data_IF_466470709847
#
_entry.id   IF_466470709847
#
_cell.length_a   1.000
_cell.length_b   1.000
_cell.length_c   1.000
_cell.angle_alpha   90.00
_cell.angle_beta   90.00
_cell.angle_gamma   90.00
#
_symmetry.space_group_name_H-M   'P 1'
#
loop_
_entity.id
_entity.type
_entity.pdbx_description
1 polymer ?
#
# COMPACT_ATOMS: atom_id res chain seq x y z
N UNK A 1 28.39 -3.55 13.38
CA UNK A 1 27.90 -3.39 14.60
C UNK A 1 26.50 -3.63 14.18
N UNK A 2 25.54 -4.04 14.90
CA UNK A 2 24.18 -4.24 14.82
C UNK A 2 23.34 -3.84 16.15
N UNK A 3 22.71 -2.32 15.17
CA UNK A 3 22.15 -1.90 16.34
C UNK A 3 20.45 -2.50 16.66
N UNK A 4 20.37 -3.08 17.77
CA UNK A 4 19.00 -3.51 17.58
C UNK A 4 17.88 -2.76 18.16
N UNK A 5 17.27 -1.55 17.27
CA UNK A 5 15.74 -1.48 17.36
C UNK A 5 14.49 -1.69 16.26
N UNK A 6 14.18 -2.74 16.99
CA UNK A 6 12.59 -2.97 16.36
C UNK A 6 11.71 -2.96 17.97
N UNK A 7 11.35 -2.00 18.31
CA UNK A 7 10.39 -1.91 18.84
C UNK A 7 9.12 -2.49 18.56
N UNK A 8 8.59 -3.78 18.79
CA UNK A 8 7.70 -4.14 18.88
C UNK A 8 6.55 -3.56 17.86
N UNK A 9 5.81 -3.39 16.69
CA UNK A 9 4.85 -2.68 16.09
C UNK A 9 3.70 -3.34 16.30
N UNK A 10 2.56 -2.86 16.16
CA UNK A 10 0.92 -3.21 16.71
C UNK A 10 0.67 -2.83 15.09
N UNK A 11 -0.32 -3.44 14.79
CA UNK A 11 -1.15 -3.29 13.39
C UNK A 11 -2.57 -3.21 14.53
N UNK A 12 -2.92 -1.97 14.11
CA UNK A 12 -4.47 -0.71 14.62
C UNK A 12 -5.42 -1.28 13.59
N UNK A 13 -5.15 -0.87 12.54
CA UNK A 13 -5.88 -1.48 11.49
C UNK A 13 -5.40 -2.20 10.21
N UNK A 14 -6.49 -3.01 9.66
CA UNK A 14 -5.37 -3.44 8.58
C UNK A 14 -6.69 -3.44 7.46
N UNK A 15 -6.40 -3.19 5.89
CA UNK A 15 -7.30 -4.05 5.04
C UNK A 15 -6.75 -4.10 3.39
N UNK A 16 -7.02 -5.35 2.73
CA UNK A 16 -6.24 -5.71 1.48
C UNK A 16 -7.91 -5.43 0.39
N UNK A 17 -7.05 -5.32 -0.74
CA UNK A 17 -7.53 -5.25 -2.11
C UNK A 17 -7.04 -6.25 -3.12
N UNK A 18 -7.74 -6.62 -3.53
CA UNK A 18 -7.66 -7.92 -4.97
C UNK A 18 -8.14 -7.12 -6.26
N UNK A 19 -7.56 -7.66 -6.99
CA UNK A 19 -8.63 -7.62 -8.48
C UNK A 19 -10.00 -7.58 -8.61
N UNK A 20 -10.53 -7.68 -9.08
CA UNK A 20 -12.09 -7.59 -9.06
C UNK A 20 -12.66 -8.62 -10.55
N UNK A 21 -14.35 -9.05 -10.17
CA UNK A 21 -15.02 -10.08 -11.19
C UNK A 21 -13.85 -11.02 -11.10
N UNK A 22 -13.97 -11.92 -11.99
CA UNK A 22 -13.91 -13.31 -12.06
C UNK A 22 -12.41 -13.61 -11.78
N UNK A 23 -11.30 -12.72 -11.76
CA UNK A 23 -9.92 -12.72 -11.14
C UNK A 23 -9.92 -12.72 -9.64
N UNK A 24 -10.97 -12.62 -9.04
CA UNK A 24 -11.22 -12.22 -7.56
C UNK A 24 -11.85 -13.46 -7.23
N UNK A 25 -11.76 -14.34 -7.42
CA UNK A 25 -12.87 -15.25 -6.62
C UNK A 25 -11.62 -16.00 -5.58
N UNK A 26 -12.12 -16.32 -4.05
CA UNK A 26 -11.68 -16.49 -3.49
C UNK A 26 -9.97 -15.88 -3.18
N UNK A 27 -10.17 -14.61 -3.39
CA UNK A 27 -8.59 -13.87 -2.67
C UNK A 27 -9.39 -12.79 -2.11
N UNK A 28 -8.67 -12.55 -0.36
CA UNK A 28 -8.83 -11.52 0.26
C UNK A 28 -8.74 -10.41 -0.15
N UNK A 29 -9.99 -9.20 0.24
CA UNK A 29 -10.53 -8.01 -0.22
C UNK A 29 -11.12 -8.18 -1.61
N UNK A 30 -10.78 -8.79 -2.13
CA UNK A 30 -11.92 -9.38 -3.51
C UNK A 30 -13.27 -8.48 -3.28
N UNK A 31 -13.70 -7.67 -4.53
CA UNK A 31 -14.64 -6.91 -4.93
C UNK A 31 -15.19 -7.62 -5.78
N UNK A 32 -17.02 -7.67 -5.71
CA UNK A 32 -17.88 -8.43 -6.80
C UNK A 32 -17.59 -7.37 -7.94
N UNK A 33 -17.37 -5.75 -7.43
CA UNK A 33 -17.83 -4.85 -8.48
C UNK A 33 -16.14 -3.83 -8.45
N UNK A 34 -15.98 -3.12 -9.74
CA UNK A 34 -15.08 -1.91 -9.76
C UNK A 34 -15.19 -1.09 -9.05
N UNK A 35 -13.91 -0.81 -8.37
CA UNK A 35 -13.70 0.45 -7.63
C UNK A 35 -14.42 1.72 -7.82
N UNK A 36 -14.99 2.56 -7.08
CA UNK A 36 -15.38 3.94 -7.53
C UNK A 36 -14.01 4.91 -8.13
N UNK A 37 -14.62 5.50 -9.08
CA UNK A 37 -13.20 6.43 -9.62
C UNK A 37 -12.81 7.91 -8.66
N UNK A 38 -11.22 7.67 -8.43
CA UNK A 38 -11.30 9.35 -7.93
C UNK A 38 -11.04 10.40 -8.90
N UNK A 39 -11.83 11.46 -8.15
CA UNK A 39 -11.51 12.72 -9.20
C UNK A 39 -9.77 13.02 -9.69
N UNK A 40 -9.48 13.54 -10.25
CA UNK A 40 -8.09 13.49 -10.80
C UNK A 40 -7.25 12.64 -11.26
N UNK A 41 -7.86 10.83 -10.75
CA UNK A 41 -7.07 9.96 -11.54
C UNK A 41 -7.88 9.13 -12.31
N UNK A 42 -7.35 9.03 -13.32
CA UNK A 42 -8.68 8.44 -14.26
C UNK A 42 -7.97 7.71 -15.81
N UNK A 43 -6.60 7.44 -15.30
CA UNK A 43 -5.77 6.67 -16.72
C UNK A 43 -5.09 4.85 -15.83
N UNK A 44 -5.26 5.02 -14.67
CA UNK A 44 -4.81 3.60 -13.65
C UNK A 44 -5.97 3.51 -13.00
N UNK A 45 -5.79 1.94 -12.63
CA UNK A 45 -6.37 1.34 -11.28
C UNK A 45 -5.65 1.73 -9.78
N UNK A 46 -4.39 2.45 -9.86
CA UNK A 46 -3.17 2.49 -8.91
C UNK A 46 -4.05 3.45 -7.84
N UNK A 47 -4.32 4.05 -8.31
CA UNK A 47 -4.62 5.47 -7.03
C UNK A 47 -6.14 5.19 -6.58
N UNK A 48 -6.76 4.50 -7.57
CA UNK A 48 -8.61 4.46 -7.04
C UNK A 48 -8.17 3.21 -5.67
N UNK A 49 -6.93 2.14 -6.22
CA UNK A 49 -7.06 0.68 -5.44
C UNK A 49 -6.67 1.73 -3.80
N UNK A 50 -5.38 2.19 -3.95
CA UNK A 50 -4.89 2.99 -2.33
C UNK A 50 -5.86 3.31 -2.00
N UNK A 51 -7.03 4.16 -2.80
CA UNK A 51 -7.76 5.03 -1.74
C UNK A 51 -8.73 4.42 -1.55
N UNK A 52 -9.29 3.00 -1.72
CA UNK A 52 -10.41 2.19 -1.30
C UNK A 52 -9.90 1.31 -0.05
N UNK A 53 -8.62 1.17 -0.51
CA UNK A 53 -7.44 0.44 0.90
C UNK A 53 -7.78 1.37 2.29
N UNK A 54 -7.43 2.56 1.96
CA UNK A 54 -7.00 3.44 2.93
C UNK A 54 -8.49 3.34 3.49
N UNK A 55 -9.71 3.63 2.84
CA UNK A 55 -10.97 4.51 2.98
C UNK A 55 -11.36 2.87 4.05
N UNK A 56 -11.15 1.36 3.54
CA UNK A 56 -11.36 0.19 3.99
C UNK A 56 -10.97 0.29 5.34
N UNK A 57 -9.49 0.76 5.53
CA UNK A 57 -8.34 0.35 6.85
C UNK A 57 -8.92 1.96 7.77
N UNK A 58 -9.35 2.56 7.68
CA UNK A 58 -9.38 3.69 8.65
C UNK A 58 -10.74 4.26 8.77
N UNK A 59 -11.79 3.29 7.17
CA UNK A 59 -12.75 3.54 8.25
C UNK A 59 -13.54 4.81 7.45
N UNK A 60 -14.44 5.89 8.00
CA UNK A 60 -14.98 6.79 7.15
C UNK A 60 -14.48 8.20 7.87
N UNK A 61 -13.61 8.83 6.93
CA UNK A 61 -12.73 10.57 7.33
C UNK A 61 -13.67 11.66 8.15
N UNK A 62 -14.91 11.23 8.11
CA UNK A 62 -16.16 11.79 9.39
C UNK A 62 -16.07 10.96 10.67
N UNK A 63 -15.63 9.89 11.08
CA UNK A 63 -15.59 9.10 12.10
C UNK A 63 -14.26 9.98 13.17
N UNK A 64 -14.74 10.24 13.56
CA UNK A 64 -13.96 11.21 15.27
C UNK A 64 -13.47 10.24 16.02
N UNK A 65 -14.27 9.01 16.05
CA UNK A 65 -14.29 7.61 16.86
C UNK A 65 -12.84 6.58 15.75
N UNK A 66 -12.69 7.13 14.30
CA UNK A 66 -11.71 6.48 13.49
C UNK A 66 -10.69 6.14 14.03
N UNK A 67 -9.61 5.45 13.66
CA UNK A 67 -8.04 5.18 14.17
C UNK A 67 -6.84 6.49 13.78
N UNK A 68 -7.48 7.18 12.86
CA UNK A 68 -6.42 8.50 13.11
C UNK A 68 -7.23 9.63 13.26
N UNK A 69 -8.52 9.50 14.09
CA UNK A 69 -8.83 10.62 14.99
C UNK A 69 -8.01 11.54 15.67
N UNK A 70 -8.07 13.18 15.81
CA UNK A 70 -7.12 13.56 16.83
C UNK A 70 -5.41 13.40 16.36
N UNK A 71 -5.22 12.24 15.83
CA UNK A 71 -3.75 12.13 15.23
C UNK A 71 -2.99 11.79 13.51
N UNK A 72 -3.75 12.85 12.92
CA UNK A 72 -3.76 13.53 11.34
C UNK A 72 -1.87 13.57 11.19
N UNK A 73 -1.94 15.01 12.26
CA UNK A 73 -0.37 15.56 11.93
C UNK A 73 0.39 14.44 12.74
N UNK A 74 0.44 13.89 13.41
CA UNK A 74 1.55 12.29 14.05
C UNK A 74 1.26 11.26 13.25
N UNK A 75 0.25 11.24 12.05
CA UNK A 75 0.76 10.32 11.76
C UNK A 75 1.27 10.23 9.87
N UNK A 76 2.52 9.62 10.07
CA UNK A 76 3.46 9.64 8.64
C UNK A 76 2.26 8.32 7.98
N UNK A 77 2.89 8.40 6.85
CA UNK A 77 2.34 7.60 5.38
C UNK A 77 3.63 6.93 4.82
N UNK A 78 3.77 5.77 4.57
CA UNK A 78 4.93 5.00 4.02
C UNK A 78 4.07 4.31 2.44
N UNK A 79 4.48 4.70 1.43
CA UNK A 79 4.11 4.07 0.11
C UNK A 79 5.30 2.87 -0.47
N UNK A 80 4.83 1.43 -0.47
CA UNK A 80 5.64 0.82 -0.92
C UNK A 80 5.33 0.14 -2.19
N UNK A 81 5.83 0.13 -3.33
CA UNK A 81 5.74 -0.66 -4.53
C UNK A 81 6.50 -0.88 -5.49
N UNK A 82 6.75 -1.73 -6.30
CA UNK A 82 7.87 -2.09 -7.09
C UNK A 82 8.12 -1.21 -8.59
N UNK A 83 6.91 -1.38 -9.08
CA UNK A 83 6.69 -0.40 -10.31
C UNK A 83 6.28 0.70 -9.99
N UNK A 84 5.13 1.07 -9.24
CA UNK A 84 4.43 2.44 -9.15
C UNK A 84 3.20 2.35 -10.02
N UNK A 85 2.91 3.75 -10.24
CA UNK A 85 2.14 3.98 -11.83
C UNK A 85 2.39 3.47 -13.04
N UNK A 86 2.82 2.12 -12.88
CA UNK A 86 3.63 1.95 -14.65
C UNK A 86 2.26 1.94 -16.12
N UNK A 87 0.91 2.05 -15.41
CA UNK A 87 -0.08 2.00 -16.80
C UNK A 87 0.09 3.61 -16.70
N UNK A 88 -0.19 4.78 -15.97
CA UNK A 88 -0.18 6.14 -16.11
C UNK A 88 1.39 6.68 -17.08
N UNK A 89 2.35 6.16 -16.67
CA UNK A 89 3.81 6.39 -16.90
C UNK A 89 4.05 5.67 -17.90
N UNK A 90 3.78 4.35 -18.29
CA UNK A 90 3.41 4.21 -19.80
C UNK A 90 2.60 4.98 -20.51
N UNK A 91 1.50 5.11 -20.78
CA UNK A 91 0.69 6.14 -21.20
C UNK A 91 0.82 7.46 -21.27
N UNK A 92 1.62 7.99 -20.34
CA UNK A 92 2.35 9.42 -20.79
C UNK A 92 3.50 9.22 -21.33
N UNK A 93 4.37 8.39 -21.66
CA UNK A 93 5.08 8.08 -22.68
C UNK A 93 5.25 7.93 -23.77
N UNK A 94 4.03 6.79 -24.27
CA UNK A 94 3.46 6.87 -25.42
C UNK A 94 3.31 7.89 -25.93
N UNK A 95 2.48 8.77 -25.21
CA UNK A 95 1.83 9.53 -25.68
C UNK A 95 3.00 11.06 -26.09
N UNK A 96 3.94 11.25 -25.35
CA UNK A 96 4.59 11.83 -25.56
C UNK A 96 5.75 11.28 -26.93
N UNK A 97 6.12 10.37 -27.08
CA UNK A 97 6.77 10.10 -28.23
C UNK A 97 6.28 9.74 -29.41
N UNK A 98 5.15 10.16 -29.53
CA UNK A 98 3.83 10.16 -30.51
C UNK A 98 3.62 11.39 -31.01
N UNK A 99 4.71 12.39 -30.03
CA UNK A 99 4.38 14.24 -30.24
C UNK A 99 3.01 15.04 -29.67
N UNK A 100 2.11 14.19 -28.76
CA UNK A 100 1.36 14.50 -28.33
C UNK A 100 0.72 15.71 -27.29
N UNK A 101 -0.03 16.23 -27.28
CA UNK A 101 0.13 17.68 -26.37
C UNK A 101 0.28 17.20 -24.85
N UNK A 102 1.26 17.14 -24.07
CA UNK A 102 1.19 16.70 -22.55
C UNK A 102 -0.08 17.31 -21.97
N UNK A 103 -0.72 16.35 -21.31
CA UNK A 103 -2.05 16.58 -20.04
C UNK A 103 -1.15 17.17 -19.01
N UNK A 104 -1.31 17.92 -18.48
CA UNK A 104 -0.59 18.42 -17.29
C UNK A 104 -1.50 17.65 -16.19
N UNK A 105 -2.74 16.74 -16.78
CA UNK A 105 -2.97 16.18 -15.83
C UNK A 105 -2.28 15.15 -15.22
N UNK A 106 -2.28 14.12 -16.85
CA UNK A 106 -1.73 13.06 -16.59
C UNK A 106 -0.09 13.47 -16.22
N UNK A 107 0.55 14.23 -16.13
CA UNK A 107 1.76 14.58 -15.59
C UNK A 107 1.73 14.16 -13.95
N UNK A 108 0.75 15.12 -13.03
CA UNK A 108 0.46 14.87 -11.81
C UNK A 108 0.14 13.25 -11.58
N UNK A 109 -0.53 13.14 -12.67
CA UNK A 109 -0.95 11.60 -11.87
C UNK A 109 0.17 10.80 -11.91
N UNK A 110 1.03 11.17 -13.08
CA UNK A 110 2.41 9.86 -12.94
C UNK A 110 3.42 9.38 -12.12
N UNK A 111 3.10 10.63 -10.99
CA UNK A 111 3.93 10.77 -9.73
C UNK A 111 3.69 9.64 -9.25
N UNK A 112 3.99 8.61 -8.62
CA UNK A 112 3.63 7.53 -7.69
C UNK A 112 2.78 7.88 -6.00
N UNK A 113 3.13 8.92 -5.76
CA UNK A 113 3.19 9.36 -4.49
C UNK A 113 1.77 10.56 -4.51
N UNK A 114 1.14 11.16 -5.57
CA UNK A 114 0.10 12.22 -6.13
C UNK A 114 -1.23 11.76 -5.34
N UNK A 115 -1.15 9.98 -5.40
CA UNK A 115 -2.28 9.82 -4.53
C UNK A 115 -2.47 10.36 -3.11
N UNK A 116 -1.85 10.10 -2.92
CA UNK A 116 -1.09 10.36 -1.02
C UNK A 116 -1.79 11.63 -0.59
N UNK A 117 -1.45 12.71 -1.51
CA UNK A 117 -1.93 14.34 -1.45
C UNK A 117 -3.44 14.51 -1.26
N UNK A 118 -4.12 12.89 -1.93
CA UNK A 118 -5.62 12.96 -1.97
C UNK A 118 -6.08 12.15 -0.24
N UNK A 119 -4.85 11.32 -0.15
CA UNK A 119 -5.59 10.31 1.31
C UNK A 119 -5.18 11.28 2.48
N UNK A 120 -4.13 12.34 2.33
CA UNK A 120 -3.62 13.50 3.29
C UNK A 120 -4.89 14.47 3.45
N UNK A 121 -5.46 14.93 2.32
CA UNK A 121 -6.11 15.46 2.60
C UNK A 121 -7.70 15.02 3.04
N UNK A 122 -8.22 13.99 2.97
CA UNK A 122 -9.50 13.45 3.37
C UNK A 122 -9.21 13.01 4.48
N UNK A 123 -7.86 12.65 5.03
CA UNK A 123 -8.18 11.86 6.40
C UNK A 123 -7.35 13.21 7.67
N UNK A 124 -6.87 14.56 7.09
CA UNK A 124 -6.27 15.23 7.77
C UNK A 124 -5.24 14.50 8.14
N UNK A 125 -4.10 13.63 7.28
CA UNK A 125 -2.69 13.18 7.64
C UNK A 125 -1.36 14.59 6.97
N UNK A 126 -1.11 14.93 7.92
CA UNK A 126 -0.15 16.21 7.47
C UNK A 126 1.56 15.72 8.09
N UNK A 127 1.47 14.66 9.08
CA UNK A 127 3.01 13.60 9.14
C UNK A 127 3.97 13.62 7.61
N UNK A 128 4.99 13.06 8.02
CA UNK A 128 5.80 12.94 6.93
C UNK A 128 5.07 11.68 5.67
N UNK A 129 6.06 11.91 4.34
CA UNK A 129 5.12 10.53 3.41
C UNK A 129 6.92 10.56 2.86
N UNK A 130 6.79 9.16 2.83
CA UNK A 130 7.78 8.41 2.25
C UNK A 130 7.51 7.17 1.28
N UNK A 131 7.98 7.24 0.04
CA UNK A 131 7.92 6.34 -1.12
C UNK A 131 8.98 5.38 -1.24
N UNK A 132 8.79 4.25 -1.31
CA UNK A 132 9.86 3.13 -1.23
C UNK A 132 9.39 2.17 -2.17
N UNK A 133 10.60 2.09 -3.54
CA UNK A 133 10.42 1.04 -4.30
C UNK A 133 12.01 0.53 -4.49
N UNK A 134 11.90 -1.00 -3.94
CA UNK A 134 13.08 -1.81 -4.27
C UNK A 134 12.87 -2.94 -4.37
N UNK A 135 13.94 -4.16 -5.04
CA UNK A 135 14.01 -5.77 -5.56
C UNK A 135 13.05 -6.27 -4.36
N UNK A 136 14.04 -7.15 -3.88
CA UNK A 136 12.61 -8.87 -3.89
C UNK A 136 12.50 -8.72 -2.51
N UNK A 137 12.73 -7.74 -1.34
CA UNK A 137 12.59 -7.47 -0.50
C UNK A 137 11.74 -6.88 0.30
N UNK A 138 10.97 -5.58 -1.05
CA UNK A 138 10.30 -4.61 -0.10
C UNK A 138 9.29 -4.17 0.74
N UNK A 139 8.64 -5.98 1.25
CA UNK A 139 7.85 -5.62 2.10
C UNK A 139 8.37 -5.78 3.46
N UNK A 140 9.46 -6.40 3.98
CA UNK A 140 10.43 -6.27 5.10
C UNK A 140 11.05 -5.46 5.36
N UNK A 141 11.43 -4.15 4.19
CA UNK A 141 12.18 -2.83 4.16
C UNK A 141 11.09 -2.18 3.71
N UNK A 142 9.74 -2.29 4.01
CA UNK A 142 8.71 -1.19 4.40
C UNK A 142 8.23 -1.27 5.69
N UNK A 143 8.27 -2.47 6.19
CA UNK A 143 7.85 -2.47 7.85
C UNK A 143 9.00 -1.91 8.33
N UNK A 144 10.12 -2.14 7.91
CA UNK A 144 11.75 -1.28 9.08
C UNK A 144 11.22 -0.29 8.28
N UNK A 145 11.08 0.65 7.63
CA UNK A 145 11.11 1.89 7.43
C UNK A 145 10.05 2.28 8.05
N UNK A 146 8.60 1.81 8.17
CA UNK A 146 7.71 2.50 9.36
C UNK A 146 8.46 2.32 10.78
N UNK A 147 9.24 0.67 10.87
CA UNK A 147 9.68 1.17 12.45
C UNK A 147 10.67 2.30 12.99
N UNK A 148 11.15 2.21 12.17
CA UNK A 148 12.36 3.40 12.37
C UNK A 148 11.63 5.24 11.92
N UNK A 149 10.71 4.98 11.35
CA UNK A 149 9.61 6.10 11.56
C UNK A 149 9.15 6.59 12.97
N UNK A 150 8.11 5.35 13.19
CA UNK A 150 7.84 5.21 14.88
C UNK A 150 9.08 5.36 15.67
N UNK A 151 9.98 5.54 15.62
CA UNK A 151 11.19 5.96 16.90
C UNK A 151 11.00 7.43 16.79
N UNK A 152 10.56 7.81 15.77
CA UNK A 152 10.30 9.70 16.10
C UNK A 152 8.99 10.36 17.30
N UNK A 153 9.38 10.23 18.37
CA UNK A 153 8.49 10.19 19.38
C UNK A 153 7.04 11.74 19.24
N UNK A 154 7.62 12.19 17.69
CA UNK A 154 6.75 12.82 16.97
C UNK A 154 5.40 12.45 16.41
N UNK A 155 5.83 11.38 16.08
CA UNK A 155 4.78 10.21 15.22
C UNK A 155 4.13 9.31 16.33
N UNK A 156 3.31 8.98 16.04
CA UNK A 156 2.30 8.06 16.85
C UNK A 156 1.80 6.88 16.35
N UNK A 157 1.39 7.13 14.61
CA UNK A 157 1.32 6.19 13.85
C UNK A 157 2.08 6.02 12.20
N UNK A 158 2.36 5.47 12.00
CA UNK A 158 2.44 4.94 10.38
C UNK A 158 1.25 4.26 9.57
N UNK A 159 0.67 4.59 8.64
CA UNK A 159 -0.04 4.46 7.66
C UNK A 159 0.94 3.60 6.51
N UNK A 160 1.01 2.10 6.31
CA UNK A 160 1.72 1.53 5.67
C UNK A 160 0.57 1.40 4.30
N UNK A 161 1.15 1.78 3.25
CA UNK A 161 0.83 1.09 2.25
C UNK A 161 1.56 0.33 0.89
N UNK A 162 1.44 -1.18 1.08
CA UNK A 162 1.59 -1.59 -0.29
C UNK A 162 0.78 -1.76 -1.27
N UNK A 163 1.41 -1.72 -2.71
CA UNK A 163 0.53 -1.55 -3.81
C UNK A 163 1.29 -2.21 -4.76
N UNK A 164 0.77 -2.73 -6.04
CA UNK A 164 0.93 -2.89 -7.25
C UNK A 164 0.09 -3.12 -8.12
N UNK A 165 0.20 -2.78 -9.67
CA UNK A 165 -0.97 -3.47 -10.50
C UNK A 165 -0.65 -4.01 -11.57
N UNK A 166 -1.29 -5.10 -12.32
CA UNK A 166 -0.77 -6.03 -13.29
C UNK A 166 0.47 -4.96 -14.32
N UNK A 167 1.44 -6.25 -13.87
CA UNK A 167 2.75 -5.79 -14.98
C UNK A 167 2.23 -5.23 -16.67
N UNK A 168 2.27 -4.42 -17.16
CA UNK A 168 2.35 -4.16 -18.34
C UNK A 168 3.31 -4.91 -18.94
N UNK A 169 3.70 -4.98 -20.39
CA UNK A 169 4.28 -5.78 -21.14
C UNK A 169 5.57 -4.91 -21.22
N UNK A 170 5.93 -3.55 -21.24
CA UNK A 170 7.01 -3.05 -20.59
C UNK A 170 7.76 -3.60 -19.19
N UNK A 171 7.27 -3.65 -18.36
CA UNK A 171 7.42 -4.45 -17.10
C UNK A 171 8.03 -6.24 -17.47
N UNK A 172 7.03 -6.73 -17.98
CA UNK A 172 7.19 -7.78 -18.53
C UNK A 172 8.80 -8.13 -19.20
N UNK A 173 9.10 -7.58 -20.37
CA UNK A 173 10.32 -6.87 -20.89
C UNK A 173 11.36 -6.84 -19.86
N UNK A 174 11.24 -5.70 -19.87
CA UNK A 174 12.34 -5.44 -18.68
C UNK A 174 12.80 -6.86 -17.47
N UNK A 175 11.67 -7.42 -16.70
CA UNK A 175 11.93 -8.69 -15.96
C UNK A 175 12.93 -9.40 -16.80
N UNK A 176 12.20 -9.97 -18.43
CA UNK A 176 12.88 -11.01 -18.67
C UNK A 176 14.23 -10.67 -19.38
N UNK A 177 15.01 -8.91 -19.45
CA UNK A 177 15.83 -9.05 -19.47
C UNK A 177 17.33 -8.51 -18.52
N UNK A 178 16.55 -8.79 -17.11
CA UNK A 178 17.59 -7.95 -16.09
C UNK A 178 18.28 -9.29 -15.58
N UNK A 179 18.33 -10.41 -16.38
CA UNK A 179 19.75 -11.62 -15.55
C UNK A 179 19.39 -12.13 -14.23
N UNK A 180 18.53 -11.46 -13.54
CA UNK A 180 18.15 -11.78 -11.90
C UNK A 180 19.20 -10.57 -11.56
N UNK A 181 19.73 -9.49 -11.73
CA UNK A 181 20.67 -8.65 -11.35
C UNK A 181 19.84 -7.61 -10.74
N UNK A 182 18.20 -7.23 -11.09
CA UNK A 182 17.23 -6.58 -9.98
C UNK A 182 16.24 -7.52 -10.25
N UNK A 183 16.69 -8.24 -9.10
CA UNK A 183 14.85 -9.01 -8.87
C UNK A 183 14.08 -8.11 -8.64
N UNK A 184 12.94 -8.11 -8.93
CA UNK A 184 11.55 -7.12 -8.65
C UNK A 184 10.79 -8.20 -7.13
N UNK A 185 11.37 -9.17 -6.81
CA UNK A 185 10.60 -10.46 -6.40
C UNK A 185 9.65 -10.58 -7.10
N UNK A 186 8.95 -10.93 -6.94
CA UNK A 186 7.08 -11.87 -7.30
C UNK A 186 6.77 -10.67 -7.05
N UNK A 187 5.92 -10.47 -8.04
CA UNK A 187 5.24 -9.36 -8.56
C UNK A 187 3.64 -10.12 -8.15
N UNK A 188 2.46 -9.49 -7.86
CA UNK A 188 0.99 -9.68 -8.23
C UNK A 188 0.55 -9.76 -9.10
N UNK A 189 -0.01 -11.61 -9.21
CA UNK A 189 -0.59 -12.11 -10.37
C UNK A 189 -1.78 -10.47 -10.91
N UNK A 190 -2.25 -9.92 -10.10
CA UNK A 190 -2.96 -9.21 -10.71
C UNK A 190 -2.89 -7.52 -9.90
N UNK A 191 -3.88 -6.57 -9.83
CA UNK A 191 -3.98 -5.42 -9.20
C UNK A 191 -4.13 -5.73 -7.94
N UNK A 192 -3.65 -5.25 -6.96
CA UNK A 192 -3.08 -5.57 -5.75
C UNK A 192 -2.96 -4.69 -4.48
N UNK A 193 -3.47 -4.18 -3.68
CA UNK A 193 -3.38 -3.12 -2.22
C UNK A 193 -3.09 -3.69 -0.95
N UNK A 194 -2.44 -3.54 0.10
CA UNK A 194 -2.54 -3.26 1.36
C UNK A 194 -2.34 -2.32 1.97
N UNK A 195 -3.14 -1.86 3.01
CA UNK A 195 -2.93 -0.59 3.47
C UNK A 195 -3.09 -1.42 4.78
N UNK A 196 -1.78 -0.89 5.91
CA UNK A 196 -2.23 -1.34 7.65
C UNK A 196 -1.60 -0.09 7.98
N UNK A 197 -2.68 0.54 9.35
CA UNK A 197 -2.17 1.06 10.16
C UNK A 197 -1.30 0.72 11.34
N UNK A 198 -0.33 1.24 11.94
CA UNK A 198 0.70 0.54 12.53
C UNK A 198 0.78 1.69 13.92
N UNK A 199 1.23 1.40 14.52
CA UNK A 199 1.72 1.78 16.31
C UNK A 199 3.18 1.07 17.05
N UNK A 200 3.36 2.35 17.76
CA UNK A 200 4.36 1.62 18.59
C UNK A 200 3.59 0.21 19.24
N UNK A 201 3.67 -0.67 19.26
CA UNK A 201 3.04 -1.75 20.46
C UNK A 201 3.30 -1.89 21.96
N UNK A 202 3.16 -2.31 22.57
CA UNK A 202 3.49 -1.95 24.24
C UNK A 202 4.52 -3.09 24.23
N UNK A 203 5.96 -2.55 24.96
CA UNK A 203 7.20 -2.73 25.75
C UNK A 203 6.49 -3.88 26.08
N UNK A 204 6.98 -5.04 25.86
CA UNK A 204 6.78 -6.48 26.09
C UNK A 204 7.75 -7.22 26.22
N UNK A 205 8.62 -6.53 27.58
CA UNK A 205 9.49 -7.43 28.49
C UNK A 205 8.82 -8.78 28.79
N UNK A 206 8.35 -9.08 28.07
CA UNK A 206 7.70 -10.96 28.39
C UNK A 206 7.72 -11.69 26.89
N UNK A 207 7.46 -12.68 26.88
CA UNK A 207 7.69 -13.76 25.65
C UNK A 207 6.18 -13.33 25.02
N UNK A 208 6.26 -12.72 23.68
CA UNK A 208 5.13 -12.06 22.79
C UNK A 208 4.25 -13.40 22.77
N UNK A 209 2.56 -13.40 22.35
CA UNK A 209 2.12 -14.17 22.57
C UNK A 209 2.04 -14.35 21.02
N UNK A 210 2.76 -15.65 20.47
CA UNK A 210 2.84 -15.98 18.99
C UNK A 210 1.53 -15.45 18.46
N UNK A 211 1.59 -14.90 17.55
CA UNK A 211 -0.08 -14.12 16.31
C UNK A 211 -0.33 -15.86 16.31
N UNK A 212 -1.77 -15.78 16.03
CA UNK A 212 -2.45 -17.01 15.36
C UNK A 212 -1.90 -16.97 14.24
N UNK A 213 -1.54 -18.25 13.44
CA UNK A 213 -1.08 -18.45 12.21
C UNK A 213 -1.83 -18.09 11.11
N UNK A 214 -1.57 -17.06 10.69
CA UNK A 214 -2.28 -16.44 9.57
C UNK A 214 -1.89 -17.93 8.53
N UNK A 215 -3.06 -17.96 7.78
CA UNK A 215 -3.09 -18.75 6.55
C UNK A 215 -1.93 -18.05 5.41
N UNK A 216 -1.35 -19.08 5.13
CA UNK A 216 0.13 -18.73 4.30
C UNK A 216 -0.86 -17.65 3.21
N UNK A 217 -0.03 -16.42 3.26
CA UNK A 217 -0.47 -15.91 2.25
C UNK A 217 -0.82 -16.17 0.72
N UNK A 218 -1.62 -15.99 0.31
CA UNK A 218 -1.82 -16.94 -1.26
C UNK A 218 -0.28 -15.62 -1.94
N UNK A 219 0.13 -16.85 -2.52
CA UNK A 219 1.48 -16.50 -3.49
C UNK A 219 0.42 -15.10 -4.75
N UNK A 220 -0.78 -15.54 -5.27
CA UNK A 220 -1.06 -14.25 -5.74
C UNK A 220 -0.59 -13.18 -5.27
N UNK A 221 -0.34 -12.79 -4.48
CA UNK A 221 0.18 -11.52 -3.84
C UNK A 221 1.27 -10.93 -4.09
N UNK A 222 2.24 -11.75 -4.58
CA UNK A 222 3.82 -11.63 -4.81
C UNK A 222 4.31 -10.98 -3.42
N UNK A 223 4.95 -10.03 -3.25
CA UNK A 223 6.02 -9.31 -2.40
C UNK A 223 4.83 -8.98 -1.18
N UNK A 224 3.46 -8.62 -1.54
CA UNK A 224 2.51 -7.69 -0.57
C UNK A 224 2.07 -9.15 0.39
N UNK A 225 2.24 -10.14 -0.43
CA UNK A 225 1.66 -11.50 0.62
C UNK A 225 2.25 -11.68 2.14
N UNK A 226 3.47 -10.89 2.25
CA UNK A 226 4.04 -10.56 3.98
C UNK A 226 2.71 -9.65 5.02
N UNK A 227 2.63 -8.55 4.09
CA UNK A 227 1.77 -7.71 4.35
C UNK A 227 0.09 -8.28 4.17
N UNK A 228 -0.35 -8.72 3.53
CA UNK A 228 -1.43 -9.67 3.79
C UNK A 228 -1.95 -10.18 4.44
N UNK A 229 -0.96 -11.34 5.21
CA UNK A 229 -0.72 -11.33 6.30
C UNK A 229 -0.98 -11.16 7.87
N UNK A 230 -0.54 -9.55 7.61
CA UNK A 230 -1.06 -8.70 8.01
C UNK A 230 -2.40 -8.19 8.51
N UNK A 231 -3.03 -8.75 7.80
CA UNK A 231 -4.51 -7.89 8.04
C UNK A 231 -5.13 -8.63 9.06
N UNK A 232 -5.61 -8.16 9.74
CA UNK A 232 -7.13 -8.69 10.56
C UNK A 232 -7.92 -9.47 9.50
N UNK A 233 -8.47 -10.61 9.92
CA UNK A 233 -8.97 -11.40 9.16
C UNK A 233 -10.54 -10.37 9.18
N UNK A 234 -10.98 -10.46 7.90
CA UNK A 234 -11.77 -9.69 7.91
C UNK A 234 -13.43 -10.67 7.79
N UNK A 235 -13.41 -10.22 9.35
CA UNK A 235 -14.83 -11.44 9.25
C UNK A 235 -16.01 -9.68 9.24
N UNK A 236 -17.17 -10.07 8.69
CA UNK A 236 -17.82 -9.24 8.61
C UNK A 236 -18.60 -8.82 9.99
N UNK A 237 -18.30 -7.50 10.48
CA UNK A 237 -18.76 -6.25 11.60
C UNK A 237 -20.13 -6.93 11.74
N UNK A 238 -20.37 -6.96 13.18
CA UNK A 238 -21.61 -7.03 13.78
C UNK A 238 -22.43 -5.66 13.93
N UNK A 239 -23.60 -5.85 12.52
CA UNK A 239 -24.41 -4.87 12.93
C UNK A 239 -25.00 -4.97 14.31
N UNK A 240 -25.17 -3.78 14.91
CA UNK A 240 -26.05 -3.28 16.00
C UNK A 240 -27.33 -3.01 15.56
#
# INVERSE_FOLDING_TARGET
MTTPLVQPMAVVAGACRAPWGAAADGLPGAAPVELPNVPGFVTSRFSPLVAAAVDACLGGPQDDSGPVAGRGERTAIVLATACGDITTTDTATRRMVAGQVHSPLLFFQSVTTSVLGHVSKRYGITGPVSCVSDGGELAPRALELAGIMLEDDWLDQVLLIGVDIAAAERVGWVRDHLDGAYPLGPLPRGDAVVALLLRRGPDTDGPSPAPPPAAPPPAEYGWLAPLVALCPATGPRPTV
#
